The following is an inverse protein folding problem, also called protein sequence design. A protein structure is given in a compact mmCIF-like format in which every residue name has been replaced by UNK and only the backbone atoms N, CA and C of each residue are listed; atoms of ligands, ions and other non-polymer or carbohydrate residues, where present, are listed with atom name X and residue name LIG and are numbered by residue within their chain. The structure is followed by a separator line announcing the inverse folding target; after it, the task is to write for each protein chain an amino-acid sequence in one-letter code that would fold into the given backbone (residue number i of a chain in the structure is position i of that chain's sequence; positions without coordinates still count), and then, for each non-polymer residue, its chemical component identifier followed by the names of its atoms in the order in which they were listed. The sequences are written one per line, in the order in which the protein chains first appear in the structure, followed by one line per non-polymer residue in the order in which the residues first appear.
data_IF_210745752053
#
_entry.id   IF_210745752053
#
_cell.length_a   1.000
_cell.length_b   1.000
_cell.length_c   1.000
_cell.angle_alpha   90.00
_cell.angle_beta   90.00
_cell.angle_gamma   90.00
#
_symmetry.space_group_name_H-M   'P 1'
#
loop_
_entity.id
_entity.type
_entity.pdbx_description
1 polymer ?
#
# COMPACT_ATOMS: atom_id res chain seq x y z
N UNK A 1 -1.57 7.79 -16.22
CA UNK A 1 -2.58 6.40 -15.72
C UNK A 1 -3.13 5.77 -17.00
N UNK A 2 -2.95 4.90 -17.58
CA UNK A 2 -3.46 3.92 -18.73
C UNK A 2 -3.78 2.72 -17.48
N UNK A 3 -3.46 2.46 -17.12
CA UNK A 3 -3.11 0.94 -16.04
C UNK A 3 -4.16 0.14 -15.81
N UNK A 4 -4.90 -0.63 -15.96
CA UNK A 4 -5.96 -1.23 -15.88
C UNK A 4 -6.06 -2.04 -14.73
N UNK A 5 -6.33 -2.47 -13.66
CA UNK A 5 -6.45 -2.70 -12.12
C UNK A 5 -7.37 -3.95 -11.94
N UNK A 6 -7.08 -5.14 -12.06
CA UNK A 6 -7.77 -6.77 -11.69
C UNK A 6 -9.01 -5.69 -10.38
N UNK A 7 -8.22 -5.12 -9.27
CA UNK A 7 -9.09 -5.16 -8.60
C UNK A 7 -10.40 -4.39 -8.21
N UNK A 8 -10.05 -2.98 -9.35
CA UNK A 8 -11.36 -2.12 -9.51
C UNK A 8 -11.81 -2.23 -10.64
N UNK A 9 -11.36 -3.08 -11.67
CA UNK A 9 -11.86 -3.59 -12.63
C UNK A 9 -11.30 -2.36 -13.81
N UNK A 10 -11.43 -1.20 -13.05
CA UNK A 10 -11.03 0.16 -13.95
C UNK A 10 -10.72 0.75 -15.02
N UNK A 11 -10.62 0.81 -15.96
CA UNK A 11 -10.17 1.70 -17.58
C UNK A 11 -10.70 2.42 -17.85
N UNK A 12 -9.58 3.43 -17.55
CA UNK A 12 -9.58 4.96 -17.81
C UNK A 12 -9.99 5.30 -19.26
N UNK A 13 -9.87 4.61 -20.38
CA UNK A 13 -10.17 4.84 -21.78
C UNK A 13 -11.43 4.27 -21.79
N UNK A 14 -11.79 3.57 -21.50
CA UNK A 14 -13.45 2.86 -21.53
C UNK A 14 -14.12 3.69 -20.92
N UNK A 15 -14.03 3.99 -19.05
CA UNK A 15 -14.52 4.75 -18.15
C UNK A 15 -14.54 6.01 -18.11
N UNK A 16 -13.61 6.36 -18.17
CA UNK A 16 -13.11 8.34 -18.75
C UNK A 16 -13.01 8.75 -17.46
N UNK A 17 -12.37 10.33 -17.84
CA UNK A 17 -11.36 10.74 -16.99
C UNK A 17 -12.17 11.05 -15.51
N UNK A 18 -13.32 11.54 -15.54
CA UNK A 18 -14.39 12.38 -14.81
C UNK A 18 -14.76 11.38 -14.17
N UNK A 19 -14.93 9.84 -14.31
CA UNK A 19 -15.76 8.98 -13.36
C UNK A 19 -14.45 8.55 -12.80
N UNK A 20 -13.12 8.30 -12.88
CA UNK A 20 -12.19 8.13 -12.28
C UNK A 20 -11.69 9.18 -11.00
N UNK A 21 -12.10 10.63 -11.46
CA UNK A 21 -11.96 10.82 -10.34
C UNK A 21 -12.64 11.27 -9.47
N UNK A 22 -14.10 11.08 -9.78
CA UNK A 22 -15.29 10.50 -8.49
C UNK A 22 -15.00 9.60 -7.90
N UNK A 23 -14.55 8.74 -8.60
CA UNK A 23 -14.24 7.24 -7.95
C UNK A 23 -13.02 7.34 -6.92
N UNK A 24 -11.59 8.05 -7.46
CA UNK A 24 -10.10 7.99 -6.86
C UNK A 24 -10.03 9.43 -6.35
N UNK A 25 -11.16 10.55 -6.91
CA UNK A 25 -10.39 11.70 -6.82
C UNK A 25 -10.10 11.86 -5.01
N UNK A 26 -10.69 11.06 -4.28
CA UNK A 26 -10.89 11.83 -3.15
C UNK A 26 -9.84 11.10 -1.97
N UNK A 27 -8.75 10.39 -2.63
CA UNK A 27 -7.69 9.66 -2.20
C UNK A 27 -6.76 11.13 -2.71
N UNK A 28 -6.43 11.59 -3.60
CA UNK A 28 -5.34 12.68 -4.50
C UNK A 28 -5.77 13.71 -3.58
N UNK A 29 -4.24 14.70 -3.52
CA UNK A 29 -4.31 15.39 -2.58
C UNK A 29 -4.85 16.88 -3.64
N UNK A 30 -5.20 16.37 -4.81
CA UNK A 30 -5.21 17.58 -5.49
C UNK A 30 -4.34 17.72 -6.27
N UNK A 31 -4.75 19.10 -7.32
CA UNK A 31 -3.57 19.53 -8.09
C UNK A 31 -3.47 18.29 -9.38
N UNK A 32 -2.23 18.62 -9.98
CA UNK A 32 -1.55 17.51 -11.47
C UNK A 32 -3.34 17.29 -12.04
N UNK A 33 -3.29 15.98 -12.14
CA UNK A 33 -4.40 15.75 -13.05
C UNK A 33 -5.89 15.95 -12.45
N UNK A 34 -6.11 16.40 -11.38
CA UNK A 34 -7.01 17.16 -10.49
C UNK A 34 -7.52 18.48 -11.04
N UNK A 35 -6.39 19.24 -11.61
CA UNK A 35 -6.56 20.87 -11.45
C UNK A 35 -7.53 20.99 -12.93
N UNK A 36 -7.81 20.23 -13.71
CA UNK A 36 -8.60 20.79 -14.91
C UNK A 36 -9.73 20.49 -14.22
N UNK A 37 -10.52 20.12 -12.74
CA UNK A 37 -11.83 20.08 -12.09
C UNK A 37 -11.75 20.85 -11.18
N UNK A 38 -11.09 22.27 -11.04
CA UNK A 38 -10.69 23.43 -10.41
C UNK A 38 -10.51 22.82 -8.53
N UNK A 39 -9.89 21.30 -8.36
CA UNK A 39 -9.49 20.90 -6.97
C UNK A 39 -8.19 21.38 -7.04
N UNK A 40 -7.92 22.37 -6.43
CA UNK A 40 -6.24 22.85 -6.11
C UNK A 40 -5.76 21.68 -5.56
N UNK A 41 -4.39 22.04 -5.30
CA UNK A 41 -3.65 21.39 -3.71
C UNK A 41 -4.14 21.15 -3.21
N UNK A 42 -4.23 20.55 -2.40
CA UNK A 42 -4.88 20.15 -0.18
C UNK A 42 -4.07 20.43 0.49
N UNK A 43 -3.36 21.68 0.71
CA UNK A 43 -2.07 21.29 1.59
C UNK A 43 -2.70 20.67 3.15
N UNK A 44 -3.50 20.71 3.75
CA UNK A 44 -4.54 20.85 4.43
C UNK A 44 -4.76 19.16 5.36
N UNK A 45 -5.08 18.28 3.80
CA UNK A 45 -4.97 17.03 3.96
C UNK A 45 -4.31 16.37 4.52
N UNK A 46 -2.63 16.39 4.86
CA UNK A 46 -1.92 16.46 4.97
C UNK A 46 -0.90 16.78 6.47
N UNK A 47 -1.32 18.29 6.59
CA UNK A 47 -0.79 19.71 7.34
C UNK A 47 -1.73 19.60 8.44
N UNK A 48 -3.12 19.07 8.70
CA UNK A 48 -3.72 19.54 9.82
C UNK A 48 -3.32 18.88 10.87
N UNK A 49 -3.05 19.37 12.58
CA UNK A 49 -2.95 19.15 13.43
C UNK A 49 -3.77 18.95 14.38
N UNK A 50 -4.97 18.99 14.01
CA UNK A 50 -6.12 19.12 14.90
C UNK A 50 -7.11 18.10 15.76
N UNK A 51 -7.42 17.35 14.09
CA UNK A 51 -7.81 16.20 13.73
C UNK A 51 -9.59 17.04 13.36
N UNK A 52 -9.54 18.08 12.79
CA UNK A 52 -10.72 18.65 12.51
C UNK A 52 -10.63 18.54 10.61
N UNK A 53 -10.12 18.22 10.19
CA UNK A 53 -10.04 18.09 8.91
C UNK A 53 -11.12 16.85 8.57
N UNK A 54 -12.30 17.32 7.69
CA UNK A 54 -13.39 16.68 7.26
C UNK A 54 -13.36 16.16 5.95
N UNK A 55 -12.46 15.08 5.73
CA UNK A 55 -12.31 14.20 4.82
C UNK A 55 -13.77 13.62 3.97
N UNK A 56 -14.24 12.91 4.96
CA UNK A 56 -15.97 12.64 4.20
C UNK A 56 -16.16 13.89 3.33
N UNK A 57 -16.49 14.77 4.21
CA UNK A 57 -16.99 16.08 3.74
C UNK A 57 -16.62 16.35 2.05
N UNK A 58 -15.35 16.65 1.74
CA UNK A 58 -14.27 16.18 0.40
C UNK A 58 -14.34 15.51 -0.24
N UNK A 59 -14.71 13.88 0.45
CA UNK A 59 -15.22 13.34 -0.55
C UNK A 59 -16.30 13.04 -1.06
N UNK A 60 -17.50 13.56 -0.30
CA UNK A 60 -19.04 13.42 -0.80
C UNK A 60 -19.19 14.80 -1.66
N UNK A 61 -18.07 16.12 -2.11
CA UNK A 61 -18.25 16.82 -2.84
C UNK A 61 -17.43 16.17 -4.17
N UNK A 62 -16.17 15.55 -4.45
CA UNK A 62 -15.73 14.68 -5.34
C UNK A 62 -16.40 13.59 -6.26
N UNK A 63 -17.43 12.87 -4.90
CA UNK A 63 -18.11 11.95 -5.78
C UNK A 63 -19.89 12.47 -6.24
N UNK A 64 -20.37 13.53 -5.82
CA UNK A 64 -21.12 14.19 -6.50
C UNK A 64 -21.01 15.17 -7.47
N UNK A 65 -19.53 15.29 -7.96
CA UNK A 65 -18.85 16.34 -8.65
C UNK A 65 -19.18 17.86 -8.67
N UNK A 66 -19.61 18.21 -7.42
CA UNK A 66 -18.88 19.31 -6.80
C UNK A 66 -17.15 19.78 -6.31
N UNK A 67 -16.83 19.68 -7.77
CA UNK A 67 -15.41 19.73 -7.34
C UNK A 67 -14.70 20.95 -6.83
N UNK A 68 -15.22 22.09 -7.10
CA UNK A 68 -14.50 23.07 -7.00
C UNK A 68 -14.96 23.66 -5.22
N UNK A 69 -15.58 22.84 -4.23
CA UNK A 69 -16.00 23.45 -3.09
C UNK A 69 -15.68 21.99 -2.52
N UNK A 70 -14.85 21.27 -3.35
CA UNK A 70 -14.03 20.13 -2.50
C UNK A 70 -13.59 20.27 -1.24
N UNK A 71 -12.05 20.60 -1.52
CA UNK A 71 -11.11 21.17 -0.54
C UNK A 71 -11.49 21.83 0.50
N UNK A 72 -12.51 23.26 0.55
CA UNK A 72 -13.51 24.32 1.25
C UNK A 72 -14.03 23.52 2.06
N UNK A 73 -15.37 22.44 1.96
CA UNK A 73 -15.59 21.47 2.28
C UNK A 73 -15.21 20.66 3.80
N UNK A 74 -13.54 20.21 3.45
CA UNK A 74 -12.90 19.67 4.68
C UNK A 74 -12.38 20.43 5.39
N UNK A 75 -12.30 21.94 4.99
CA UNK A 75 -11.33 22.75 6.03
C UNK A 75 -12.50 23.53 6.69
N UNK A 76 -13.72 23.61 6.65
CA UNK A 76 -14.47 24.55 7.70
C UNK A 76 -14.29 24.50 9.02
N UNK A 77 -14.29 23.57 9.82
CA UNK A 77 -14.07 23.18 10.76
C UNK A 77 -12.59 23.82 11.59
N UNK A 78 -11.73 23.53 10.40
CA UNK A 78 -10.51 23.45 10.81
C UNK A 78 -9.92 25.05 10.55
N UNK A 79 -10.78 25.47 10.07
CA UNK A 79 -10.49 27.20 9.74
C UNK A 79 -11.04 27.75 10.67
N UNK A 80 -11.93 27.35 10.94
CA UNK A 80 -13.15 27.97 12.43
C UNK A 80 -11.72 27.99 13.26
N UNK A 81 -11.66 26.79 13.65
CA UNK A 81 -11.09 26.66 14.97
C UNK A 81 -9.44 27.70 14.96
N UNK A 82 -9.11 27.60 13.38
CA UNK A 82 -7.70 28.37 13.20
C UNK A 82 -8.05 29.89 13.62
N UNK A 83 -9.22 30.09 12.91
CA UNK A 83 -9.45 31.72 13.44
C UNK A 83 -9.77 32.56 14.43
N UNK A 84 -10.42 31.43 15.46
CA UNK A 84 -10.51 32.03 17.11
C UNK A 84 -9.54 31.18 18.06
N UNK A 85 -8.40 31.02 17.25
CA UNK A 85 -7.16 30.44 17.86
C UNK A 85 -6.78 31.79 18.26
N UNK A 86 -5.99 32.49 19.68
CA UNK A 86 -4.92 33.17 20.01
C UNK A 86 -3.87 33.04 20.01
N UNK A 87 -3.63 31.81 19.48
CA UNK A 87 -2.06 31.35 19.06
C UNK A 87 -1.73 31.75 17.69
N UNK A 88 -3.24 31.64 16.86
CA UNK A 88 -3.19 31.62 15.68
C UNK A 88 -3.12 33.28 15.05
N UNK A 89 -4.26 34.14 15.85
CA UNK A 89 -4.00 35.00 15.53
C UNK A 89 -2.62 35.79 15.94
N UNK A 90 -1.68 35.54 17.05
CA UNK A 90 -0.77 35.95 17.45
C UNK A 90 0.23 36.09 16.22
N UNK A 91 0.30 34.34 15.77
CA UNK A 91 0.87 33.92 14.65
C UNK A 91 0.74 34.98 13.41
N UNK A 92 -0.06 34.96 12.75
CA UNK A 92 -1.06 35.80 11.69
C UNK A 92 -0.43 37.05 11.33
N UNK A 93 -0.36 37.67 12.91
CA UNK A 93 -0.04 39.33 12.80
C UNK A 93 1.55 39.29 13.36
N UNK A 94 2.36 38.44 13.97
CA UNK A 94 3.53 38.62 14.11
C UNK A 94 4.06 38.15 12.44
N UNK A 95 3.73 37.78 11.64
CA UNK A 95 4.07 37.21 10.48
C UNK A 95 4.11 38.45 9.51
N UNK A 96 3.34 39.52 9.80
CA UNK A 96 3.20 40.78 9.09
C UNK A 96 4.00 41.77 9.42
N UNK A 97 5.13 41.36 10.82
CA UNK A 97 6.00 42.32 11.49
C UNK A 97 6.75 41.66 12.02
N UNK A 98 7.68 40.08 11.67
CA UNK A 98 8.93 39.79 11.78
C UNK A 98 9.85 39.54 10.31
N UNK A 99 10.83 39.10 10.14
CA UNK A 99 11.54 38.78 9.37
C UNK A 99 11.50 37.24 8.77
N UNK A 100 11.43 36.63 7.91
CA UNK A 100 10.88 35.20 7.24
C UNK A 100 11.44 34.18 8.62
N UNK A 101 12.57 34.50 8.76
CA UNK A 101 13.14 32.82 9.99
C UNK A 101 12.39 32.54 11.14
N UNK A 102 11.67 33.72 11.76
CA UNK A 102 10.53 33.63 12.21
C UNK A 102 9.42 33.03 12.34
N UNK A 103 8.77 32.73 11.03
CA UNK A 103 7.62 32.25 10.37
C UNK A 103 7.73 30.69 10.53
N UNK A 104 8.97 30.13 10.15
CA UNK A 104 8.92 28.50 10.56
C UNK A 104 8.63 27.75 11.85
N UNK A 105 8.99 28.94 13.17
CA UNK A 105 8.64 28.18 14.30
C UNK A 105 6.40 28.44 15.01
N UNK A 106 6.40 28.56 13.64
CA UNK A 106 4.77 29.07 14.31
C UNK A 106 3.78 28.68 13.27
N UNK A 107 4.49 27.93 12.12
CA UNK A 107 4.11 27.15 10.88
C UNK A 107 3.97 26.03 11.54
N UNK A 108 4.68 25.16 11.93
CA UNK A 108 4.99 24.12 12.93
C UNK A 108 3.55 23.84 13.91
N UNK A 109 3.07 24.58 14.74
CA UNK A 109 1.76 24.60 15.56
C UNK A 109 0.68 24.66 14.63
N UNK A 110 0.38 24.90 13.56
CA UNK A 110 -1.02 25.05 12.71
C UNK A 110 -0.61 24.25 11.44
N UNK A 111 0.48 24.18 10.50
CA UNK A 111 0.78 23.31 9.72
C UNK A 111 1.88 21.95 9.84
N UNK A 112 2.29 21.77 10.78
CA UNK A 112 2.80 20.96 11.38
C UNK A 112 3.56 19.77 10.75
N UNK A 113 4.32 18.56 11.09
CA UNK A 113 4.97 17.49 9.61
C UNK A 113 3.51 16.85 9.95
N UNK A 114 3.44 16.19 8.57
CA UNK A 114 2.24 15.07 8.61
C UNK A 114 2.73 14.02 9.82
N UNK A 115 1.29 13.48 10.85
CA UNK A 115 1.24 12.91 11.54
C UNK A 115 0.92 11.36 10.82
N UNK A 116 1.16 10.30 11.80
CA UNK A 116 0.41 8.72 11.04
C UNK A 116 -0.82 9.09 10.42
N UNK A 117 -2.18 9.88 11.58
CA UNK A 117 -3.09 9.74 11.03
C UNK A 117 -3.03 10.66 9.95
N UNK A 118 -2.71 11.36 9.37
CA UNK A 118 -2.60 12.25 8.47
C UNK A 118 -2.54 11.63 6.92
N UNK A 119 -1.93 10.58 6.89
CA UNK A 119 -1.76 9.55 6.15
C UNK A 119 -2.64 8.20 5.89
N UNK A 120 -2.33 7.58 7.41
CA UNK A 120 -2.87 6.48 7.05
C UNK A 120 -4.51 6.31 7.29
N UNK A 121 -5.25 7.07 7.83
CA UNK A 121 -6.88 7.74 8.16
C UNK A 121 -7.39 7.96 7.11
N UNK A 122 -7.17 8.57 6.23
CA UNK A 122 -7.57 9.29 4.96
C UNK A 122 -7.37 8.96 3.69
N UNK A 123 -6.34 8.18 3.67
CA UNK A 123 -6.00 8.12 2.15
C UNK A 123 -5.67 5.94 2.56
N UNK A 124 -4.21 6.10 3.10
CA UNK A 124 -3.85 4.56 2.86
C UNK A 124 -4.64 3.53 3.89
N UNK A 125 -5.28 3.77 4.63
CA UNK A 125 -6.34 2.72 5.47
C UNK A 125 -7.01 1.64 4.36
N UNK A 126 -7.23 1.90 3.13
CA UNK A 126 -7.77 1.24 2.06
C UNK A 126 -6.68 -0.20 1.71
N UNK A 127 -5.15 0.25 2.26
CA UNK A 127 -4.09 -0.63 2.47
C UNK A 127 -4.71 -1.63 2.93
N UNK A 128 -5.83 -1.80 3.59
CA UNK A 128 -6.39 -2.99 4.75
C UNK A 128 -6.57 -4.29 3.15
N UNK A 129 -7.45 -3.83 2.47
CA UNK A 129 -7.73 -4.83 1.73
C UNK A 129 -6.68 -5.65 1.18
N UNK A 130 -5.66 -4.87 0.47
CA UNK A 130 -5.03 -5.37 -0.47
C UNK A 130 -3.79 -6.02 0.49
N UNK A 131 -3.32 -5.71 1.67
CA UNK A 131 -2.10 -5.42 2.50
C UNK A 131 -2.38 -6.29 3.91
N UNK A 132 -3.07 -6.08 4.19
CA UNK A 132 -3.69 -6.25 5.53
C UNK A 132 -3.22 -5.46 6.91
N UNK A 133 -2.51 -4.06 6.41
CA UNK A 133 -2.67 -3.29 7.81
C UNK A 133 -2.89 -3.16 8.50
N UNK A 134 -2.67 -2.32 9.70
CA UNK A 134 -3.71 -2.50 10.80
C UNK A 134 -3.16 -1.00 11.22
N UNK A 135 -2.70 0.39 10.94
CA UNK A 135 -2.76 1.33 11.19
C UNK A 135 -3.99 2.54 10.71
N UNK A 136 -5.27 2.02 10.76
CA UNK A 136 -6.33 2.58 10.36
C UNK A 136 -6.79 2.91 12.09
N UNK A 137 -6.01 2.74 13.00
CA UNK A 137 -6.32 2.97 14.66
C UNK A 137 -4.54 3.24 15.06
N UNK A 138 -4.19 4.56 15.59
CA UNK A 138 -3.00 4.24 16.12
C UNK A 138 -3.01 3.17 17.24
N UNK A 139 -3.80 2.78 18.67
CA UNK A 139 -3.62 1.74 18.88
C UNK A 139 -3.48 0.16 18.59
N UNK A 140 -3.90 -0.09 17.57
CA UNK A 140 -3.84 -0.93 17.13
C UNK A 140 -2.90 -1.25 16.42
N UNK A 141 -2.37 0.03 15.65
CA UNK A 141 -1.18 -0.08 14.93
C UNK A 141 0.21 -0.42 15.96
N UNK A 142 0.22 0.89 17.25
CA UNK A 142 0.93 0.23 18.10
C UNK A 142 1.33 -0.96 19.09
N UNK A 143 0.15 -1.70 18.67
CA UNK A 143 0.20 -2.95 19.31
C UNK A 143 0.75 -4.01 18.37
N UNK A 144 0.53 -3.89 17.03
CA UNK A 144 0.76 -4.66 15.28
C UNK A 144 2.23 -4.30 14.83
N UNK A 145 3.07 -3.37 15.29
CA UNK A 145 3.99 -2.44 14.32
C UNK A 145 5.44 -2.24 15.69
N UNK A 146 6.60 -2.68 15.86
CA UNK A 146 7.14 -2.23 16.67
C UNK A 146 7.84 -1.17 16.39
N UNK A 147 7.98 -0.33 14.88
CA UNK A 147 8.32 0.96 14.78
C UNK A 147 7.02 1.89 15.34
N UNK A 148 5.74 2.09 14.97
CA UNK A 148 4.60 2.43 15.52
C UNK A 148 4.71 2.47 17.05
N UNK A 149 5.58 1.18 17.69
CA UNK A 149 5.13 1.31 19.12
C UNK A 149 6.50 2.23 19.82
N UNK A 150 7.32 2.53 18.91
CA UNK A 150 8.44 3.34 19.57
C UNK A 150 8.16 4.78 18.90
N UNK A 151 6.83 4.68 18.33
CA UNK A 151 6.47 6.32 17.98
C UNK A 151 7.34 6.88 16.57
N UNK A 152 7.79 5.85 15.52
CA UNK A 152 8.48 6.34 14.46
C UNK A 152 6.98 6.38 13.21
N UNK A 153 6.87 7.42 12.97
CA UNK A 153 6.02 8.06 11.94
C UNK A 153 6.22 7.97 10.74
N UNK A 154 5.90 7.78 9.67
CA UNK A 154 5.76 7.22 8.25
C UNK A 154 6.66 8.10 7.71
N UNK A 155 6.89 9.47 7.56
CA UNK A 155 8.12 10.02 7.00
C UNK A 155 9.44 10.17 7.59
N UNK A 156 9.34 9.04 8.47
CA UNK A 156 10.73 8.68 9.00
C UNK A 156 11.54 7.62 8.04
N UNK A 157 10.63 6.79 7.57
CA UNK A 157 10.82 5.56 6.09
C UNK A 157 10.42 6.57 4.70
N UNK A 158 9.24 6.70 4.82
CA UNK A 158 9.12 7.19 3.70
C UNK A 158 9.51 9.08 3.24
N UNK A 159 10.78 8.77 3.41
CA UNK A 159 11.52 9.96 3.75
C UNK A 159 11.53 10.92 2.19
N UNK A 160 11.53 12.54 2.93
CA UNK A 160 10.87 13.69 2.19
C UNK A 160 12.74 14.03 1.90
N UNK A 161 13.55 13.74 0.82
CA UNK A 161 14.95 14.92 0.77
C UNK A 161 14.88 15.99 0.54
N UNK A 162 15.21 17.21 1.40
CA UNK A 162 14.99 18.20 2.05
C UNK A 162 14.70 18.75 3.41
N UNK A 163 15.82 18.79 4.42
CA UNK A 163 15.77 19.34 5.48
C UNK A 163 15.23 20.84 5.98
N UNK A 164 15.15 21.58 4.31
CA UNK A 164 15.73 22.80 4.97
C UNK A 164 14.66 23.65 3.52
N UNK A 165 13.32 24.02 3.67
CA UNK A 165 13.30 25.02 3.03
C UNK A 165 12.53 24.78 1.73
N UNK A 166 12.90 23.80 0.98
CA UNK A 166 12.61 23.56 -0.53
C UNK A 166 12.41 22.19 -0.71
N UNK A 167 11.29 21.71 0.38
CA UNK A 167 11.24 19.85 0.14
C UNK A 167 10.32 20.53 -0.83
N UNK A 168 10.67 19.68 -1.61
CA UNK A 168 9.58 19.52 -2.95
C UNK A 168 8.58 18.25 -3.16
N UNK A 169 8.13 17.97 -1.42
CA UNK A 169 7.07 17.44 -1.19
C UNK A 169 7.56 15.80 -2.03
N UNK A 170 8.71 15.17 -2.12
CA UNK A 170 8.52 14.28 -2.81
C UNK A 170 8.56 13.13 -1.78
N UNK A 171 7.50 12.65 -1.37
CA UNK A 171 7.38 11.18 -0.39
C UNK A 171 8.10 10.38 -1.13
N UNK A 172 9.17 9.73 -0.14
CA UNK A 172 10.08 8.26 -0.60
C UNK A 172 9.23 7.09 -0.81
N UNK A 173 9.12 6.51 -1.57
CA UNK A 173 8.11 4.91 -1.85
C UNK A 173 9.17 3.57 -2.29
N UNK A 174 8.07 3.05 -2.18
CA UNK A 174 8.49 1.60 -2.41
C UNK A 174 7.99 0.65 -3.68
N UNK A 175 9.46 -0.02 -4.07
CA UNK A 175 8.87 -0.41 -5.62
C UNK A 175 7.54 -1.40 -5.07
N UNK A 176 6.45 -0.98 -5.89
CA UNK A 176 4.99 -1.30 -5.92
C UNK A 176 4.52 -1.81 -7.38
N UNK A 177 4.01 -2.75 -7.61
CA UNK A 177 3.18 -3.56 -8.57
C UNK A 177 2.05 -2.55 -9.29
N UNK A 178 1.62 -2.52 -8.19
CA UNK A 178 0.00 -1.68 -7.93
C UNK A 178 -0.16 0.07 -8.21
N UNK A 179 1.70 0.49 -8.37
CA UNK A 179 1.71 1.92 -8.95
C UNK A 179 1.10 1.92 -10.31
N UNK A 180 0.50 2.77 -10.61
CA UNK A 180 0.48 3.38 -11.70
C UNK A 180 1.55 3.88 -12.79
N UNK A 181 1.85 3.93 -14.42
CA UNK A 181 2.67 4.25 -14.77
C UNK A 181 3.19 5.73 -14.65
N UNK A 182 4.36 6.00 -14.16
CA UNK A 182 4.73 7.12 -13.71
C UNK A 182 5.63 7.11 -14.74
N UNK A 183 6.42 8.73 -15.70
CA UNK A 183 7.25 9.13 -16.32
C UNK A 183 8.20 8.52 -15.65
N UNK A 184 9.85 8.85 -16.47
CA UNK A 184 11.09 8.15 -16.50
C UNK A 184 11.69 8.37 -15.30
N UNK A 185 11.09 9.94 -14.79
CA UNK A 185 12.07 10.21 -13.63
C UNK A 185 11.29 10.27 -11.92
N UNK A 186 10.95 8.95 -11.66
CA UNK A 186 10.49 9.02 -10.51
C UNK A 186 11.20 8.13 -9.66
N UNK A 187 11.38 8.47 -8.15
CA UNK A 187 11.85 8.18 -6.95
C UNK A 187 11.14 6.85 -6.34
N UNK A 188 11.09 5.45 -7.20
CA UNK A 188 11.30 4.35 -6.72
C UNK A 188 12.37 4.11 -6.05
N UNK A 189 11.80 2.75 -4.95
CA UNK A 189 13.33 2.64 -4.28
C UNK A 189 13.71 3.72 -3.67
N UNK A 190 13.10 4.93 -3.29
CA UNK A 190 13.92 5.95 -2.20
C UNK A 190 13.41 6.16 -0.71
N UNK A 191 12.66 5.13 -0.49
CA UNK A 191 12.48 5.28 1.09
C UNK A 191 13.35 4.27 1.53
N UNK A 192 13.88 4.60 2.93
CA UNK A 192 14.46 4.13 3.59
C UNK A 192 14.26 2.94 4.16
N UNK A 193 15.79 1.83 4.06
CA UNK A 193 15.68 0.33 3.83
C UNK A 193 15.84 0.20 5.15
N UNK A 194 15.90 -1.19 5.71
CA UNK A 194 16.09 -1.63 6.96
C UNK A 194 17.37 -1.16 7.52
N UNK A 195 18.37 -1.60 6.62
CA UNK A 195 19.89 -1.71 6.79
C UNK A 195 20.56 0.17 6.75
N UNK A 196 19.55 0.74 6.46
CA UNK A 196 20.59 1.94 6.22
C UNK A 196 21.10 2.46 7.39
N UNK A 197 21.78 3.29 7.11
CA UNK A 197 23.27 3.84 8.61
C UNK A 197 21.88 4.76 9.98
N UNK A 198 21.06 4.94 9.90
CA UNK A 198 20.19 5.78 10.56
C UNK A 198 19.44 4.99 11.30
N UNK A 199 19.05 3.40 10.87
CA UNK A 199 18.19 2.37 11.08
C UNK A 199 18.83 1.40 12.09
N UNK A 200 19.32 0.08 10.91
CA UNK A 200 19.57 -1.18 11.21
C UNK A 200 20.52 -1.57 11.01
N UNK A 201 21.80 -0.81 10.09
CA UNK A 201 23.12 -0.94 9.80
C UNK A 201 24.06 -1.72 10.38
N UNK A 202 24.48 -2.42 10.11
CA UNK A 202 25.54 -3.38 11.36
C UNK A 202 25.07 -4.09 12.44
N UNK A 203 23.22 -4.16 12.51
CA UNK A 203 23.15 -4.97 13.23
C UNK A 203 23.17 -6.43 12.54
N UNK A 204 24.11 -7.14 14.06
CA UNK A 204 24.27 -9.19 13.35
C UNK A 204 23.19 -9.61 14.44
N UNK A 205 22.65 -10.56 13.86
CA UNK A 205 21.36 -11.39 14.67
C UNK A 205 22.57 -13.11 14.83
N UNK A 206 23.78 -12.98 14.59
CA UNK A 206 24.92 -14.17 14.30
C UNK A 206 24.99 -15.25 13.12
N UNK A 207 26.40 -15.96 12.67
CA UNK A 207 26.61 -15.91 11.79
C UNK A 207 25.61 -16.55 10.83
N UNK A 208 24.47 -17.74 11.22
CA UNK A 208 23.66 -18.31 10.32
C UNK A 208 22.37 -17.26 10.05
N UNK A 209 21.75 -16.71 10.57
CA UNK A 209 20.77 -15.93 10.52
C UNK A 209 21.51 -14.26 9.66
N UNK A 210 22.70 -14.03 9.72
CA UNK A 210 23.19 -13.16 8.86
C UNK A 210 23.42 -13.54 7.35
N UNK A 211 24.05 -15.16 7.21
CA UNK A 211 24.22 -15.56 6.34
C UNK A 211 22.69 -15.82 5.35
N UNK A 212 21.45 -15.58 6.18
CA UNK A 212 20.25 -16.03 5.16
C UNK A 212 20.09 -14.51 5.03
N UNK A 213 20.41 -13.49 5.23
CA UNK A 213 20.15 -12.10 4.53
C UNK A 213 20.52 -11.84 3.17
N UNK A 214 21.20 -12.84 2.58
CA UNK A 214 21.83 -12.94 1.09
C UNK A 214 20.38 -13.16 0.46
N UNK A 215 19.40 -14.35 0.99
CA UNK A 215 18.06 -14.63 -0.13
C UNK A 215 16.82 -14.35 0.54
N UNK A 216 17.07 -13.89 1.85
CA UNK A 216 15.69 -13.07 2.71
C UNK A 216 15.44 -11.83 2.61
N UNK A 217 14.47 -11.52 2.44
CA UNK A 217 14.21 -9.87 2.95
C UNK A 217 13.92 -9.92 4.35
N UNK A 218 14.29 -8.70 5.42
CA UNK A 218 14.10 -8.53 7.23
C UNK A 218 12.64 -8.75 7.28
N UNK A 219 11.96 -8.75 6.46
CA UNK A 219 10.49 -8.68 6.70
C UNK A 219 9.99 -10.34 6.52
N UNK A 220 10.46 -10.97 5.70
CA UNK A 220 10.07 -12.43 5.67
C UNK A 220 10.18 -12.96 7.03
N UNK A 221 11.24 -12.54 7.88
CA UNK A 221 11.09 -13.06 9.77
C UNK A 221 10.44 -11.89 10.34
N UNK A 222 10.22 -10.81 9.88
CA UNK A 222 9.59 -9.70 11.38
C UNK A 222 8.28 -9.31 10.47
N UNK A 223 7.64 -9.94 9.57
CA UNK A 223 6.25 -9.91 9.58
C UNK A 223 5.70 -11.88 9.34
N UNK A 224 5.85 -12.62 10.30
CA UNK A 224 5.31 -14.06 10.55
C UNK A 224 3.86 -13.97 9.73
N UNK A 225 3.13 -13.63 10.38
CA UNK A 225 1.38 -12.70 10.30
C UNK A 225 0.48 -11.47 10.18
N UNK A 226 -0.16 -12.30 9.63
CA UNK A 226 -1.05 -10.68 9.15
C UNK A 226 -2.38 -10.51 9.99
N UNK A 227 -3.06 -9.74 10.31
CA UNK A 227 -3.98 -9.72 10.87
C UNK A 227 -5.50 -9.99 9.90
N UNK A 228 -6.72 -10.51 10.59
CA UNK A 228 -7.34 -10.90 9.73
C UNK A 228 -8.96 -10.38 10.55
N UNK A 229 -9.97 -10.35 9.69
CA UNK A 229 -11.48 -9.77 10.72
C UNK A 229 -11.40 -8.42 10.45
N UNK A 230 -12.64 -7.82 11.03
CA UNK A 230 -12.64 -6.39 10.89
C UNK A 230 -11.30 -5.54 10.93
N UNK A 231 -11.35 -4.97 10.45
CA UNK A 231 -9.95 -4.21 11.10
C UNK A 231 -10.04 -2.44 10.47
N UNK A 232 -10.05 -1.29 11.14
CA UNK A 232 -10.30 0.11 10.80
C UNK A 232 -9.61 0.11 9.28
N UNK A 233 -10.93 0.65 8.49
CA UNK A 233 -10.43 0.39 6.92
C UNK A 233 -10.70 -0.61 5.83
N UNK A 234 -11.23 -1.55 6.55
CA UNK A 234 -12.12 -2.71 5.77
C UNK A 234 -11.72 -4.16 6.42
N UNK A 235 -11.73 -5.13 5.26
CA UNK A 235 -11.36 -6.39 5.60
C UNK A 235 -10.47 -7.25 4.82
N UNK A 236 -8.76 -7.71 5.14
CA UNK A 236 -8.20 -8.23 4.71
C UNK A 236 -9.05 -9.18 3.07
N UNK A 237 -8.48 -9.14 1.72
CA UNK A 237 -8.97 -9.79 1.02
C UNK A 237 -8.37 -10.89 0.40
N UNK A 238 -9.04 -12.30 0.48
CA UNK A 238 -8.65 -13.32 -0.07
C UNK A 238 -9.00 -13.84 -1.54
N UNK A 239 -10.05 -13.15 -2.09
CA UNK A 239 -10.47 -13.50 -3.61
C UNK A 239 -11.39 -12.26 -3.89
N UNK A 240 -11.35 -11.85 -4.82
CA UNK A 240 -12.15 -11.05 -5.66
C UNK A 240 -13.15 -11.79 -7.03
N UNK A 241 -13.96 -11.46 -7.50
CA UNK A 241 -14.68 -12.25 -8.90
C UNK A 241 -15.36 -11.16 -9.70
N UNK A 242 -15.44 -11.04 -10.70
CA UNK A 242 -15.96 -10.50 -11.61
C UNK A 242 -16.69 -11.04 -12.91
N UNK A 243 -16.57 -12.05 -12.50
CA UNK A 243 -17.23 -13.20 -13.41
C UNK A 243 -18.43 -12.77 -13.87
N UNK A 244 -18.93 -12.69 -13.13
CA UNK A 244 -20.93 -12.02 -13.24
C UNK A 244 -21.33 -10.51 -13.89
N UNK A 245 -19.86 -9.52 -13.84
CA UNK A 245 -20.08 -8.59 -14.29
C UNK A 245 -20.40 -7.48 -12.89
N UNK A 246 -20.73 -8.35 -11.91
CA UNK A 246 -20.16 -7.31 -10.75
C UNK A 246 -19.31 -7.77 -9.82
N UNK A 247 -18.97 -7.21 -8.94
CA UNK A 247 -17.73 -7.97 -7.84
C UNK A 247 -18.30 -8.70 -7.06
N UNK A 248 -17.78 -10.05 -6.79
CA UNK A 248 -18.11 -10.69 -5.50
C UNK A 248 -17.09 -10.92 -4.39
N UNK A 249 -16.19 -10.93 -3.56
CA UNK A 249 -15.31 -10.64 -2.85
C UNK A 249 -15.74 -12.14 -1.48
N UNK A 250 -14.35 -12.16 -0.64
CA UNK A 250 -14.38 -13.47 0.06
C UNK A 250 -13.21 -12.88 0.81
N UNK A 251 -13.71 -12.12 2.34
CA UNK A 251 -12.41 -11.95 2.63
C UNK A 251 -11.88 -13.12 4.21
N UNK A 252 -10.75 -12.60 4.50
CA UNK A 252 -9.99 -13.54 5.65
C UNK A 252 -10.25 -13.12 6.90
N UNK A 253 -11.51 -13.43 7.60
CA UNK A 253 -12.20 -14.01 8.83
C UNK A 253 -10.96 -13.95 9.98
N UNK A 254 -10.02 -14.36 10.06
CA UNK A 254 -9.34 -14.89 11.03
C UNK A 254 -7.32 -14.67 10.32
N UNK A 255 -6.60 -13.60 11.53
CA UNK A 255 -5.37 -13.74 11.06
C UNK A 255 -4.55 -15.19 10.45
N UNK A 256 -3.51 -14.61 9.44
CA UNK A 256 -3.39 -15.67 8.10
C UNK A 256 -1.69 -15.30 7.68
N UNK A 257 -0.50 -16.17 7.77
CA UNK A 257 0.28 -16.11 7.39
C UNK A 257 0.17 -15.70 5.89
N UNK A 258 1.64 -14.74 5.66
CA UNK A 258 1.68 -14.06 4.43
C UNK A 258 2.47 -15.16 3.72
N UNK A 259 1.90 -14.92 2.20
CA UNK A 259 2.93 -15.69 0.99
C UNK A 259 4.44 -15.22 1.45
N UNK A 260 5.57 -16.26 0.83
CA UNK A 260 6.71 -15.90 0.96
C UNK A 260 7.07 -16.05 -0.62
N UNK A 261 7.71 -14.98 -1.44
CA UNK A 261 8.27 -15.48 -2.50
C UNK A 261 9.36 -14.77 -3.12
N UNK A 262 9.90 -14.92 -4.28
CA UNK A 262 10.81 -14.19 -4.46
C UNK A 262 10.49 -13.01 -5.27
N UNK A 263 11.37 -12.03 -5.12
CA UNK A 263 11.45 -10.43 -5.72
C UNK A 263 12.47 -9.61 -5.31
N UNK A 264 12.51 -9.15 -6.45
CA UNK A 264 14.11 -8.54 -7.07
C UNK A 264 14.00 -7.02 -6.50
N UNK A 265 12.80 -6.85 -6.35
CA UNK A 265 12.70 -4.99 -5.66
C UNK A 265 12.31 -3.98 -7.06
N UNK A 266 11.56 -4.71 -8.02
CA UNK A 266 11.44 -4.58 -8.69
C UNK A 266 10.20 -4.64 -9.83
N UNK A 267 9.18 -3.93 -10.27
CA UNK A 267 7.83 -3.98 -10.83
C UNK A 267 7.87 -3.86 -11.93
N UNK A 268 7.28 -4.55 -13.29
CA UNK A 268 7.31 -3.82 -14.76
C UNK A 268 5.76 -3.54 -14.79
N UNK A 269 5.32 -3.22 -15.92
CA UNK A 269 3.84 -3.01 -16.71
C UNK A 269 3.32 -4.71 -16.61
N UNK A 270 3.20 -5.61 -15.36
CA UNK A 270 2.85 -6.17 -15.54
C UNK A 270 1.41 -6.53 -14.20
N UNK A 271 0.99 -7.59 -14.25
CA UNK A 271 -0.01 -7.58 -12.74
C UNK A 271 1.12 -8.25 -11.49
N UNK A 272 0.84 -7.68 -10.14
CA UNK A 272 1.20 -8.17 -9.49
C UNK A 272 1.50 -9.68 -9.30
N UNK A 273 2.83 -10.11 -9.23
CA UNK A 273 3.04 -11.34 -9.71
C UNK A 273 4.48 -11.36 -8.62
N UNK A 274 5.30 -12.30 -8.95
CA UNK A 274 6.79 -12.84 -8.19
C UNK A 274 7.50 -13.21 -9.05
N UNK A 275 8.85 -13.01 -8.78
CA UNK A 275 10.17 -13.95 -9.93
C UNK A 275 10.28 -15.03 -9.17
N UNK A 276 11.04 -15.55 -10.43
CA UNK A 276 11.56 -16.75 -10.03
C UNK A 276 12.88 -16.97 -9.27
N UNK A 277 13.32 -17.99 -8.43
CA UNK A 277 14.24 -18.17 -7.63
C UNK A 277 15.47 -18.22 -8.32
N UNK A 278 15.96 -18.35 -9.64
CA UNK A 278 16.90 -18.31 -10.58
C UNK A 278 16.91 -16.76 -11.16
N UNK A 279 16.18 -15.75 -10.58
CA UNK A 279 16.55 -14.27 -11.52
C UNK A 279 17.14 -13.67 -10.43
N UNK A 280 17.67 -12.78 -11.25
CA UNK A 280 18.78 -12.34 -10.79
C UNK A 280 18.53 -10.77 -9.26
N UNK A 281 19.14 -10.69 -8.26
CA UNK A 281 18.88 -9.79 -7.04
C UNK A 281 17.47 -10.34 -6.80
N UNK A 282 17.02 -11.52 -6.76
CA UNK A 282 15.66 -11.97 -5.71
C UNK A 282 16.27 -11.85 -4.30
N UNK A 283 15.27 -11.41 -3.45
CA UNK A 283 15.38 -11.90 -2.23
C UNK A 283 13.70 -12.37 -1.66
N UNK A 284 13.32 -13.69 -1.04
CA UNK A 284 12.33 -14.15 -0.33
C UNK A 284 11.48 -13.13 0.57
N UNK A 285 10.41 -12.60 0.15
CA UNK A 285 10.02 -11.29 0.73
C UNK A 285 8.30 -11.68 0.88
N UNK A 286 7.69 -11.08 2.47
CA UNK A 286 6.21 -11.56 2.20
C UNK A 286 5.45 -10.75 1.44
N UNK A 287 4.26 -11.50 1.16
CA UNK A 287 3.08 -11.00 0.43
C UNK A 287 1.74 -11.30 0.97
N UNK A 288 0.46 -10.11 0.92
CA UNK A 288 -0.49 -11.07 1.04
C UNK A 288 -1.27 -11.53 -0.70
N UNK A 289 -1.10 -12.48 -1.03
CA UNK A 289 -1.20 -13.27 -2.38
C UNK A 289 -3.25 -12.98 -2.17
N UNK A 290 -3.69 -12.45 -3.33
CA UNK A 290 -5.09 -12.42 -3.31
C UNK A 290 -5.59 -13.18 -4.69
N UNK A 291 -6.31 -13.53 -4.76
CA UNK A 291 -7.25 -14.65 -5.79
C UNK A 291 -7.83 -13.63 -6.61
N UNK A 292 -7.80 -13.32 -8.05
CA UNK A 292 -8.97 -12.49 -8.74
C UNK A 292 -9.23 -13.36 -9.81
N UNK A 293 -10.80 -13.09 -10.22
CA UNK A 293 -11.11 -13.80 -11.60
C UNK A 293 -11.92 -12.91 -12.15
N UNK A 294 -11.33 -12.54 -13.50
CA UNK A 294 -11.79 -11.50 -14.66
C UNK A 294 -12.12 -12.35 -15.95
N UNK A 295 -12.76 -12.10 -16.61
CA UNK A 295 -12.19 -12.65 -18.29
C UNK A 295 -11.87 -11.37 -18.87
N UNK A 296 -10.94 -11.95 -19.72
CA UNK A 296 -9.76 -11.64 -21.26
C UNK A 296 -10.22 -11.76 -22.35
N UNK A 297 -10.47 -10.60 -23.17
CA UNK A 297 -10.55 -10.99 -24.42
C UNK A 297 -9.72 -12.27 -25.26
N UNK A 298 -8.80 -12.96 -25.06
CA UNK A 298 -8.15 -14.58 -25.11
C UNK A 298 -7.49 -13.53 -26.51
N UNK A 299 -7.27 -12.41 -26.79
CA UNK A 299 -6.18 -11.61 -28.20
C UNK A 299 -4.62 -12.15 -27.51
N UNK A 300 -4.33 -11.83 -26.54
CA UNK A 300 -3.26 -12.03 -26.27
C UNK A 300 -2.33 -13.44 -26.22
N UNK A 301 -1.39 -14.12 -26.76
CA UNK A 301 -1.27 -14.98 -27.08
C UNK A 301 -0.18 -15.96 -25.87
N UNK A 302 0.07 -14.79 -24.91
CA UNK A 302 0.32 -15.47 -23.52
C UNK A 302 -0.34 -15.60 -22.65
N UNK A 303 -1.30 -14.99 -22.33
CA UNK A 303 -2.76 -15.29 -21.77
C UNK A 303 -3.65 -16.41 -22.27
N UNK A 304 -3.64 -16.68 -23.32
CA UNK A 304 -4.46 -17.60 -24.05
C UNK A 304 -3.38 -19.27 -23.63
N UNK A 305 -2.40 -19.47 -23.94
CA UNK A 305 -1.16 -20.04 -23.63
C UNK A 305 -1.42 -21.04 -21.93
N UNK A 306 -1.87 -19.49 -20.83
CA UNK A 306 -1.37 -19.90 -19.69
C UNK A 306 -2.29 -19.10 -18.95
N UNK A 307 -3.45 -18.92 -19.10
CA UNK A 307 -4.73 -18.08 -18.15
C UNK A 307 -4.81 -17.58 -16.73
N UNK A 308 -4.47 -18.54 -16.56
CA UNK A 308 -4.08 -18.29 -15.20
C UNK A 308 -2.53 -18.17 -13.85
N UNK A 309 -1.67 -18.10 -14.93
CA UNK A 309 -0.14 -17.95 -14.47
C UNK A 309 0.23 -17.10 -15.59
N UNK A 310 -0.26 -16.42 -16.54
CA UNK A 310 0.15 -15.17 -17.38
C UNK A 310 0.52 -13.88 -16.47
N UNK A 311 1.67 -13.52 -16.40
CA UNK A 311 1.50 -12.11 -15.67
C UNK A 311 1.40 -11.34 -16.92
N UNK A 312 0.84 -11.32 -17.89
CA UNK A 312 0.26 -10.09 -18.29
C UNK A 312 -0.63 -9.38 -18.23
N UNK A 313 -1.03 -8.20 -18.19
CA UNK A 313 -2.27 -7.84 -17.94
C UNK A 313 -3.37 -8.33 -18.90
N UNK A 314 -2.90 -8.40 -20.10
CA UNK A 314 -3.40 -9.21 -21.23
C UNK A 314 -4.68 -7.77 -21.75
N UNK A 315 -5.80 -8.41 -22.20
CA UNK A 315 -7.50 -7.66 -22.54
C UNK A 315 -8.49 -7.68 -22.02
N UNK A 316 -8.68 -7.38 -21.12
CA UNK A 316 -9.41 -7.77 -19.49
C UNK A 316 -11.13 -6.83 -20.60
N UNK A 317 -11.66 -7.94 -20.85
CA UNK A 317 -13.45 -7.64 -21.02
C UNK A 317 -14.21 -6.72 -19.51
N UNK A 318 -14.80 -5.54 -20.24
CA UNK A 318 -15.63 -4.54 -19.46
C UNK A 318 -16.61 -5.47 -18.43
N UNK A 319 -16.74 -4.74 -17.26
CA UNK A 319 -17.88 -5.48 -16.62
C UNK A 319 -19.13 -5.39 -16.80
N UNK A 320 -19.45 -4.09 -17.68
CA UNK A 320 -20.71 -4.08 -18.25
C UNK A 320 -20.93 -5.37 -19.82
N UNK A 321 -20.21 -5.65 -20.49
CA UNK A 321 -20.32 -6.22 -21.68
C UNK A 321 -20.12 -7.95 -20.82
N UNK A 322 -19.30 -7.82 -19.90
CA UNK A 322 -19.95 -9.56 -18.79
C UNK A 322 -21.09 -9.65 -18.66
N UNK A 323 -21.62 -8.54 -17.80
CA UNK A 323 -23.23 -8.44 -17.62
C UNK A 323 -24.06 -8.76 -18.53
N UNK A 324 -23.41 -8.07 -19.65
CA UNK A 324 -24.35 -8.63 -20.71
C UNK A 324 -24.71 -9.18 -21.23
N UNK A 325 -23.45 -10.54 -21.03
CA UNK A 325 -23.26 -11.92 -21.76
C UNK A 325 -24.24 -12.70 -21.48
N UNK A 326 -24.63 -12.38 -19.87
CA UNK A 326 -25.75 -12.87 -19.49
C UNK A 326 -27.27 -13.66 -20.00
N UNK A 327 -26.89 -14.48 -21.45
CA UNK A 327 -28.00 -14.32 -22.40
C UNK A 327 -29.33 -14.97 -21.87
N UNK A 328 -28.77 -15.84 -21.12
CA UNK A 328 -30.24 -16.92 -20.17
C UNK A 328 -31.01 -15.95 -18.66
N UNK A 329 -29.99 -15.30 -18.55
CA UNK A 329 -30.70 -14.68 -17.00
C UNK A 329 -30.37 -15.30 -15.80
N UNK A 330 -29.67 -16.02 -15.75
CA UNK A 330 -29.59 -16.72 -14.04
C UNK A 330 -28.71 -16.56 -13.39
N UNK A 331 -27.92 -15.01 -14.06
CA UNK A 331 -26.92 -14.13 -13.07
C UNK A 331 -25.54 -15.21 -13.25
N UNK A 332 -25.20 -15.89 -13.86
CA UNK A 332 -24.01 -16.40 -14.27
C UNK A 332 -23.46 -16.10 -15.88
N UNK A 333 -22.41 -15.72 -15.90
CA UNK A 333 -21.57 -15.75 -17.38
C UNK A 333 -21.09 -17.02 -17.83
N UNK A 334 -21.19 -17.93 -18.57
CA UNK A 334 -20.70 -19.00 -19.42
C UNK A 334 -19.08 -18.47 -19.83
N UNK A 335 -18.31 -19.63 -20.32
CA UNK A 335 -17.86 -19.14 -21.26
C UNK A 335 -18.07 -19.14 -22.77
N UNK A 336 -19.08 -20.06 -23.22
CA UNK A 336 -20.54 -20.30 -24.12
C UNK A 336 -20.84 -18.84 -24.15
N UNK A 337 -21.28 -18.84 -23.51
CA UNK A 337 -22.38 -16.68 -23.05
C UNK A 337 -21.58 -15.56 -23.63
N UNK A 338 -19.86 -16.00 -22.77
CA UNK A 338 -18.72 -14.69 -23.47
C UNK A 338 -18.52 -14.68 -24.79
N UNK A 339 -18.07 -15.90 -25.26
CA UNK A 339 -17.72 -16.31 -27.03
C UNK A 339 -19.00 -15.78 -27.89
N UNK A 340 -20.33 -16.10 -27.33
CA UNK A 340 -21.23 -15.73 -27.97
C UNK A 340 -21.86 -14.59 -28.37
N UNK A 341 -21.26 -13.39 -27.35
CA UNK A 341 -21.65 -12.09 -26.97
C UNK A 341 -21.21 -10.90 -28.21
N UNK A 342 -22.22 -10.87 -28.82
CA UNK A 342 -22.14 -9.80 -30.06
C UNK A 342 -22.75 -8.47 -29.28
N UNK A 343 -22.47 -7.59 -29.10
CA UNK A 343 -22.89 -6.07 -28.50
C UNK A 343 -23.56 -5.30 -29.54
N UNK A 344 -22.53 -5.33 -31.16
CA UNK A 344 -23.46 -4.30 -32.16
C UNK A 344 -24.66 -5.07 -32.71
N UNK A 345 -24.62 -6.30 -32.65
CA UNK A 345 -25.71 -7.42 -33.05
C UNK A 345 -25.20 -7.38 -35.11
N UNK A 346 -23.99 -7.26 -35.11
CA UNK A 346 -23.53 -7.60 -36.69
C UNK A 346 -23.40 -9.22 -36.74
N UNK A 347 -24.12 -10.57 -36.40
CA UNK A 347 -23.72 -11.46 -36.40
C UNK A 347 -22.46 -12.50 -36.07
N UNK A 348 -21.41 -12.00 -35.30
CA UNK A 348 -20.17 -11.87 -35.36
C UNK A 348 -19.92 -11.67 -33.71
N UNK A 349 -19.73 -12.67 -33.06
CA UNK A 349 -19.05 -12.23 -31.14
C UNK A 349 -17.90 -11.56 -31.36
N UNK A 350 -18.03 -10.55 -30.63
CA UNK A 350 -17.09 -9.36 -30.14
C UNK A 350 -15.69 -9.98 -29.64
N UNK A 351 -15.96 -11.50 -28.83
CA UNK A 351 -15.03 -11.83 -28.11
C UNK A 351 -15.01 -13.49 -28.10
N UNK A 352 -14.50 -13.99 -29.15
CA UNK A 352 -14.79 -15.08 -28.96
C UNK A 352 -14.03 -16.21 -28.86
N UNK A 353 -12.76 -15.71 -28.56
CA UNK A 353 -11.89 -16.75 -27.12
C UNK A 353 -11.32 -15.96 -26.28
N UNK A 354 -12.68 -15.26 -25.73
CA UNK A 354 -12.98 -15.05 -24.31
C UNK A 354 -12.67 -16.04 -23.51
N UNK A 355 -11.60 -15.79 -22.89
CA UNK A 355 -11.17 -17.00 -21.32
C UNK A 355 -11.24 -16.75 -19.67
N UNK A 356 -11.74 -16.91 -18.88
CA UNK A 356 -12.39 -17.07 -17.43
C UNK A 356 -10.87 -17.20 -16.73
N UNK A 357 -10.30 -16.38 -16.54
CA UNK A 357 -8.55 -16.27 -15.76
C UNK A 357 -9.04 -16.35 -14.27
N UNK A 358 -8.36 -17.40 -13.65
CA UNK A 358 -8.12 -16.65 -12.06
C UNK A 358 -6.54 -16.79 -11.75
N UNK A 359 -6.25 -15.46 -11.36
CA UNK A 359 -4.69 -15.14 -11.27
C UNK A 359 -4.61 -14.87 -9.58
N UNK A 360 -3.55 -15.42 -9.29
CA UNK A 360 -2.80 -15.13 -7.79
C UNK A 360 -2.32 -13.65 -8.02
N UNK A 361 -2.44 -12.71 -7.40
CA UNK A 361 -1.70 -11.54 -7.12
C UNK A 361 -1.06 -11.51 -6.06
N UNK A 362 0.06 -10.79 -6.18
CA UNK A 362 0.95 -10.82 -5.09
C UNK A 362 1.18 -9.26 -4.15
N UNK A 363 0.40 -8.70 -3.45
CA UNK A 363 1.18 -7.38 -2.43
C UNK A 363 1.79 -7.20 -1.64
N UNK A 364 3.29 -7.11 -2.03
CA UNK A 364 3.92 -6.84 -1.02
C UNK A 364 3.63 -6.08 0.40
N UNK A 365 3.80 -7.06 1.07
CA UNK A 365 3.53 -6.24 2.75
C UNK A 365 4.81 -6.06 3.51
N UNK A 366 5.03 -4.93 4.03
CA UNK A 366 6.39 -4.29 4.63
C UNK A 366 6.32 -3.95 5.89
N UNK A 367 4.80 -3.83 6.46
CA UNK A 367 4.56 -2.72 7.92
C UNK A 367 3.39 -4.26 9.17
N UNK A 368 3.52 -4.07 10.01
CA UNK A 368 3.13 -4.90 10.99
C UNK A 368 4.44 -5.63 11.40
N UNK A 369 5.59 -4.71 11.58
CA UNK A 369 6.86 -5.49 11.95
C UNK A 369 6.88 -6.28 12.90
N UNK A 370 6.92 -7.22 13.57
CA UNK A 370 7.37 -7.52 14.75
C UNK A 370 8.19 -7.89 15.68
N UNK A 371 8.45 -7.48 16.85
CA UNK A 371 8.83 -7.89 18.02
C UNK A 371 8.79 -8.67 18.84
N UNK A 372 9.77 -9.12 19.80
CA UNK A 372 10.03 -10.25 20.84
C UNK A 372 8.75 -9.30 21.42
N UNK A 373 8.58 -8.24 21.68
CA UNK A 373 7.90 -7.59 22.67
C UNK A 373 6.13 -7.09 22.41
N UNK A 374 6.30 -6.89 20.55
CA UNK A 374 5.29 -6.30 20.10
C UNK A 374 4.95 -6.80 19.02
N UNK A 375 3.56 -6.57 18.28
CA UNK A 375 3.14 -7.68 17.23
C UNK A 375 2.58 -8.74 18.00
N UNK A 376 1.32 -9.10 16.59
CA UNK A 376 0.42 -10.29 16.89
C UNK A 376 1.03 -12.00 16.68
N UNK A 377 2.33 -11.89 16.66
CA UNK A 377 3.02 -12.80 16.69
C UNK A 377 4.78 -12.78 17.20
N UNK A 378 5.52 -13.67 17.41
CA UNK A 378 6.73 -13.51 17.30
C UNK A 378 7.50 -13.60 15.94
N UNK A 379 8.87 -13.16 16.16
CA UNK A 379 9.53 -13.18 14.73
C UNK A 379 9.92 -14.29 14.59
N UNK A 380 9.90 -14.74 13.62
CA UNK A 380 9.89 -16.27 12.95
C UNK A 380 11.93 -16.45 13.33
N UNK A 381 12.14 -18.05 13.62
CA UNK A 381 13.13 -18.57 13.82
C UNK A 381 13.58 -20.06 13.12
N UNK A 382 14.52 -20.58 13.19
CA UNK A 382 14.79 -21.62 12.88
C UNK A 382 13.14 -22.67 12.66
N UNK A 383 13.27 -23.07 12.92
CA UNK A 383 12.26 -23.89 13.59
C UNK A 383 10.88 -23.42 12.72
N UNK A 384 9.94 -22.36 12.27
CA UNK A 384 9.30 -21.98 11.88
C UNK A 384 9.16 -22.02 10.17
N UNK A 385 10.65 -21.96 9.68
CA UNK A 385 10.87 -22.27 8.23
C UNK A 385 11.41 -23.78 8.11
N UNK A 386 12.13 -24.51 8.76
CA UNK A 386 12.87 -25.80 8.62
C UNK A 386 12.54 -26.69 9.72
N UNK A 387 11.12 -27.00 10.37
CA UNK A 387 10.08 -27.89 11.12
C UNK A 387 9.15 -27.92 10.46
N UNK A 388 8.48 -29.24 10.96
CA UNK A 388 7.75 -29.86 10.72
C UNK A 388 6.47 -29.02 10.48
N UNK A 389 5.88 -28.30 10.39
CA UNK A 389 5.25 -27.15 10.08
C UNK A 389 5.67 -26.13 9.79
N UNK A 390 6.18 -25.79 8.61
CA UNK A 390 6.95 -24.82 7.67
C UNK A 390 6.09 -23.56 7.31
N UNK A 391 6.72 -22.19 7.28
CA UNK A 391 5.85 -21.09 7.45
C UNK A 391 6.53 -21.33 5.58
N UNK A 392 6.90 -21.96 5.12
CA UNK A 392 7.41 -21.81 3.54
C UNK A 392 7.03 -23.32 2.52
N UNK A 393 6.22 -22.96 1.92
CA UNK A 393 6.04 -23.73 0.69
C UNK A 393 7.17 -24.08 0.08
N UNK A 394 7.98 -24.92 0.39
CA UNK A 394 9.51 -24.92 -0.45
C UNK A 394 9.46 -25.47 -2.10
N UNK A 395 8.14 -26.03 -2.02
CA UNK A 395 8.24 -26.63 -3.63
C UNK A 395 7.44 -25.29 -4.28
N UNK A 396 6.82 -24.24 -4.06
CA UNK A 396 6.01 -22.86 -4.84
C UNK A 396 7.25 -22.28 -4.59
N UNK A 397 8.59 -22.67 -4.05
CA UNK A 397 9.65 -21.24 -3.87
C UNK A 397 10.73 -22.12 -5.09
N UNK A 398 10.80 -23.69 -5.49
CA UNK A 398 11.38 -23.88 -6.62
C UNK A 398 12.52 -24.41 -5.52
N UNK A 399 12.35 -25.13 -4.80
CA UNK A 399 13.06 -26.37 -3.73
C UNK A 399 12.59 -27.86 -3.80
N UNK A 400 13.35 -28.28 -4.07
CA UNK A 400 12.26 -29.98 -3.93
C UNK A 400 11.88 -30.54 -2.62
N UNK A 401 13.23 -30.22 -1.69
CA UNK A 401 12.90 -30.24 -0.02
C UNK A 401 13.31 -29.32 0.59
N UNK A 402 13.34 -28.97 2.12
CA UNK A 402 13.98 -28.35 2.81
C UNK A 402 15.04 -27.79 3.06
N UNK A 403 15.71 -27.45 2.36
CA UNK A 403 17.39 -27.16 2.17
C UNK A 403 18.07 -27.33 3.66
N UNK A 404 17.79 -27.14 4.97
CA UNK A 404 17.98 -27.29 6.12
C UNK A 404 17.92 -28.86 6.38
N UNK A 405 17.26 -29.55 5.89
CA UNK A 405 17.20 -31.19 6.01
C UNK A 405 17.12 -31.23 7.50
N UNK A 406 16.99 -32.38 8.36
CA UNK A 406 17.20 -33.21 9.25
C UNK A 406 17.73 -32.06 10.25
N UNK A 407 18.75 -31.45 10.22
CA UNK A 407 19.73 -30.30 10.62
C UNK A 407 19.33 -29.51 11.63
N UNK A 408 17.61 -28.89 10.99
CA UNK A 408 17.01 -27.60 11.71
C UNK A 408 16.46 -28.52 13.02
N UNK A 409 16.28 -29.69 13.36
CA UNK A 409 15.42 -29.80 14.28
C UNK A 409 16.25 -29.94 15.74
N UNK A 410 17.90 -28.98 15.62
CA UNK A 410 18.65 -28.32 16.87
C UNK A 410 19.56 -27.33 16.57
N UNK A 411 18.82 -26.40 16.69
CA UNK A 411 19.67 -25.17 17.59
C UNK A 411 18.95 -24.23 17.48
N UNK A 412 18.07 -23.78 18.47
CA UNK A 412 18.07 -21.96 18.67
C UNK A 412 19.15 -22.02 19.43
N UNK A 413 20.51 -21.48 18.51
CA UNK A 413 21.58 -20.79 19.50
C UNK A 413 21.12 -19.69 19.87
N UNK A 414 21.21 -19.43 21.46
CA UNK A 414 20.89 -18.37 21.84
C UNK A 414 21.94 -17.10 21.89
N UNK A 415 22.38 -16.14 20.85
CA UNK A 415 22.89 -15.99 20.05
C UNK A 415 22.32 -13.92 20.39
N UNK A 416 22.63 -14.02 21.88
CA UNK A 416 22.38 -12.38 22.38
C UNK A 416 24.21 -11.76 22.58
N UNK A 417 24.00 -11.03 21.17
CA UNK A 417 25.05 -9.62 21.19
C UNK A 417 24.01 -8.64 21.83
N UNK A 418 24.89 -7.57 22.59
CA UNK A 418 24.17 -6.20 22.35
C UNK A 418 23.71 -5.61 21.60
N UNK A 419 22.21 -5.63 21.06
CA UNK A 419 21.53 -4.64 20.03
C UNK A 419 21.76 -3.38 20.48
N UNK A 420 22.79 -2.33 19.35
CA UNK A 420 23.21 -1.26 19.30
C UNK A 420 21.27 -0.52 18.77
N UNK A 421 20.82 0.38 19.99
CA UNK A 421 19.83 0.69 19.55
C UNK A 421 20.10 1.96 18.89
N UNK A 422 19.09 2.01 17.54
CA UNK A 422 19.55 3.14 16.59
C UNK A 422 19.87 4.57 17.58
N UNK A 423 20.47 5.32 16.92
CA UNK A 423 20.81 6.47 17.70
C UNK A 423 19.24 7.26 17.21
N UNK A 424 18.41 7.63 18.30
CA UNK A 424 17.19 8.65 18.63
C UNK A 424 17.34 9.75 18.27
N UNK A 425 16.71 9.93 16.45
CA UNK A 425 16.68 11.64 16.28
C UNK A 425 15.68 12.11 17.44
N UNK A 426 16.60 13.18 17.86
CA UNK A 426 15.71 14.13 18.27
C UNK A 426 14.14 15.00 18.01
N UNK A 427 13.29 14.58 18.61
CA UNK A 427 12.30 14.79 17.95
C UNK A 427 11.57 16.16 18.81
N UNK A 428 12.57 16.80 19.39
CA UNK A 428 12.40 17.99 20.20
C UNK A 428 12.01 19.16 19.28
N UNK A 429 11.25 20.54 18.96
CA UNK A 429 11.09 21.66 18.18
C UNK A 429 11.91 22.39 18.94
N UNK A 430 13.04 22.88 17.84
CA UNK A 430 14.38 23.85 18.18
C UNK A 430 13.94 25.15 19.17
N UNK A 431 13.47 24.74 20.41
CA UNK A 431 13.32 25.79 21.63
C UNK A 431 11.95 25.27 22.62
N UNK A 432 12.82 25.01 23.74
CA UNK A 432 12.84 24.53 24.90
C UNK A 432 14.04 25.66 25.40
N UNK A 433 14.06 26.78 25.55
CA UNK A 433 15.24 26.78 25.94
C UNK A 433 15.22 28.61 26.53
N UNK A 434 15.06 28.87 27.91
CA UNK A 434 15.57 30.03 28.06
C UNK A 434 14.52 31.15 28.52
N UNK A 435 13.71 31.48 29.58
CA UNK A 435 13.43 32.73 30.14
C UNK A 435 12.73 32.68 31.34
N UNK A 436 12.78 32.39 32.42
CA UNK A 436 11.66 32.77 33.53
C UNK A 436 12.65 34.52 34.07
N UNK A 437 12.26 35.34 34.25
CA UNK A 437 12.34 36.52 35.07
C UNK A 437 12.46 36.05 36.45
#
# INVERSE_FOLDING_TARGET
MSRWSPLTNFDLKTSGEEEWVKEFGKYHPGGGPLAKYNISIDCMMCHEQRGLYDFKARAEKIESGDFKDANRAAMVNSSLAARTSPVQFFVYNANLLTPYPLLIVFHDDVNGAPMEASCAEKCHITDVETRAVAWGSEETFAESDAHAAKGVECTECHHTEGFIITSDHQIGRGNTSDSPDLPADHYDDTMRNCDDAACHAGISHGPFADSHMEFLACEACHIPKLPGGDLPGGKPLETFSWQNGEREDVYRDADFQPALAWYNGTFGDVLPGVDARNDTGVKLTPFNNINGTWWDAGTNPEVLANPNTSTSTGDPIPEQYVKAADSNGDGKVTVGEMQAYDANGDGKPDYPNAVLRTVELYYQVAHSIVSKDVGISSPLTCKDCHGSKSVIDWASIGYAEDPGGDSAAAKSIAVTYPRPKPVEVEKKPALQGGGKP
#
